data_IF_424365457343
#
_entry.id   IF_424365457343
#
_cell.length_a   1.000
_cell.length_b   1.000
_cell.length_c   1.000
_cell.angle_alpha   90.00
_cell.angle_beta   90.00
_cell.angle_gamma   90.00
#
_symmetry.space_group_name_H-M   'P 1'
#
loop_
_entity.id
_entity.type
_entity.pdbx_description
1 polymer ?
#
# COMPACT_ATOMS: atom_id res chain seq x y z
N UNK A 1 62.41 -2.69 36.66
CA UNK A 1 61.37 -1.73 37.13
C UNK A 1 59.90 -1.87 36.23
N UNK A 2 58.70 -2.50 37.07
CA UNK A 2 57.40 -3.30 36.29
C UNK A 2 56.51 -2.51 35.69
N UNK A 3 55.89 -2.88 34.85
CA UNK A 3 54.45 -3.00 34.90
C UNK A 3 53.47 -3.99 33.87
N UNK A 4 53.32 -5.16 33.91
CA UNK A 4 52.37 -5.98 34.68
C UNK A 4 50.82 -5.22 34.05
N UNK A 5 50.06 -6.08 34.21
CA UNK A 5 48.75 -6.36 34.21
C UNK A 5 47.91 -6.08 32.04
N UNK A 6 47.22 -6.86 32.24
CA UNK A 6 46.38 -7.94 32.95
C UNK A 6 44.97 -8.22 31.73
N UNK A 7 45.02 -9.45 31.28
CA UNK A 7 43.56 -9.97 30.33
C UNK A 7 42.19 -9.65 31.35
N UNK A 8 41.14 -9.29 30.78
CA UNK A 8 39.84 -8.88 31.67
C UNK A 8 39.08 -10.44 31.31
N UNK A 9 39.10 -11.15 32.28
CA UNK A 9 38.02 -12.68 31.96
C UNK A 9 36.48 -11.80 32.09
N UNK A 10 36.41 -13.32 31.01
CA UNK A 10 34.78 -13.57 30.22
C UNK A 10 34.21 -14.09 31.55
N UNK A 11 32.86 -13.14 31.82
CA UNK A 11 31.89 -13.61 32.38
C UNK A 11 30.84 -14.38 31.63
N UNK A 12 31.08 -15.89 31.56
CA UNK A 12 29.78 -16.56 31.60
C UNK A 12 28.45 -16.53 32.04
N UNK A 13 27.58 -15.94 32.16
CA UNK A 13 26.43 -16.25 32.86
C UNK A 13 25.40 -16.98 31.99
N UNK A 14 25.29 -18.15 31.74
CA UNK A 14 24.02 -19.21 32.47
C UNK A 14 22.90 -18.80 31.48
N UNK A 15 22.46 -19.54 30.46
CA UNK A 15 21.17 -20.29 30.60
C UNK A 15 20.90 -21.31 30.41
N UNK A 16 19.83 -22.47 30.80
CA UNK A 16 18.97 -23.36 29.65
C UNK A 16 19.52 -24.96 30.46
N UNK A 17 18.92 -26.25 30.16
CA UNK A 17 17.66 -26.11 30.40
C UNK A 17 16.98 -27.23 31.21
N UNK A 18 15.09 -26.88 30.97
CA UNK A 18 14.28 -27.98 30.66
C UNK A 18 14.11 -28.63 32.35
N UNK A 19 12.16 -28.44 32.87
CA UNK A 19 11.97 -29.70 32.85
C UNK A 19 10.42 -29.27 32.54
N UNK A 20 9.72 -30.17 31.93
CA UNK A 20 8.29 -30.41 31.37
C UNK A 20 7.44 -30.77 32.60
N UNK A 21 5.85 -30.68 32.81
CA UNK A 21 5.01 -31.80 33.60
C UNK A 21 3.66 -30.98 33.37
N UNK A 22 2.62 -31.69 32.40
CA UNK A 22 1.51 -31.81 32.08
C UNK A 22 1.02 -33.16 32.96
N UNK A 23 -0.30 -33.44 33.04
CA UNK A 23 -1.66 -32.34 33.32
C UNK A 23 -2.27 -32.99 34.43
N UNK A 24 -3.95 -32.92 34.74
CA UNK A 24 -4.97 -33.52 35.20
C UNK A 24 -5.67 -32.83 36.20
N UNK A 25 -6.94 -32.33 36.00
CA UNK A 25 -7.96 -33.63 35.63
C UNK A 25 -9.76 -32.79 35.82
N UNK A 26 -10.65 -33.32 35.03
CA UNK A 26 -12.18 -33.14 35.33
C UNK A 26 -12.73 -32.27 36.16
N UNK A 27 -13.63 -31.74 35.31
CA UNK A 27 -15.39 -32.21 35.79
C UNK A 27 -16.17 -31.61 34.81
N UNK A 28 -17.37 -32.95 34.50
CA UNK A 28 -18.53 -32.93 33.83
C UNK A 28 -19.90 -31.78 34.51
N UNK A 29 -20.65 -31.18 33.93
CA UNK A 29 -21.72 -31.68 33.47
C UNK A 29 -23.01 -32.01 35.13
N UNK A 30 -24.15 -31.39 35.76
CA UNK A 30 -25.23 -30.89 34.32
C UNK A 30 -26.61 -30.03 33.88
N UNK A 31 -27.36 -29.70 33.31
CA UNK A 31 -28.13 -29.11 33.32
C UNK A 31 -29.68 -29.73 34.11
N UNK A 32 -30.53 -29.03 34.70
CA UNK A 32 -31.99 -29.90 34.30
C UNK A 32 -33.00 -28.31 33.58
N UNK A 33 -33.88 -29.24 32.94
CA UNK A 33 -35.15 -29.20 32.16
C UNK A 33 -36.66 -29.47 33.12
N UNK A 34 -37.22 -28.73 32.99
CA UNK A 34 -38.68 -29.15 32.83
C UNK A 34 -39.52 -28.38 34.12
N UNK A 35 -40.82 -27.82 33.83
CA UNK A 35 -41.43 -28.25 32.62
C UNK A 35 -42.98 -27.17 32.86
N UNK A 36 -43.28 -26.82 31.32
CA UNK A 36 -44.56 -25.95 31.92
C UNK A 36 -45.93 -26.20 32.23
N UNK A 37 -47.02 -25.53 32.40
CA UNK A 37 -47.94 -26.00 31.45
C UNK A 37 -48.50 -24.26 30.93
N UNK A 38 -49.84 -24.77 30.15
CA UNK A 38 -51.03 -23.99 29.76
C UNK A 38 -50.94 -23.00 28.59
N UNK A 39 -51.01 -23.75 27.32
CA UNK A 39 -51.39 -22.86 26.20
C UNK A 39 -53.04 -21.91 26.41
N UNK A 40 -52.52 -20.97 25.52
CA UNK A 40 -54.14 -19.93 25.22
C UNK A 40 -53.26 -19.26 23.71
N UNK A 41 -53.65 -19.37 22.83
CA UNK A 41 -53.74 -19.29 21.33
C UNK A 41 -54.27 -17.46 21.22
N UNK A 42 -53.46 -16.46 20.65
CA UNK A 42 -53.52 -15.32 20.04
C UNK A 42 -52.85 -15.61 19.30
N UNK A 43 -53.30 -15.41 17.99
CA UNK A 43 -52.59 -15.50 16.64
C UNK A 43 -52.45 -14.13 16.42
N UNK A 44 -51.16 -13.40 16.28
CA UNK A 44 -50.40 -12.00 15.52
C UNK A 44 -49.19 -12.69 14.94
N UNK A 45 -48.55 -12.41 13.69
CA UNK A 45 -48.22 -12.74 12.91
C UNK A 45 -47.01 -11.72 13.04
N UNK A 46 -45.69 -11.28 12.66
CA UNK A 46 -45.05 -10.33 12.61
C UNK A 46 -45.19 -9.74 11.44
N UNK A 47 -45.09 -8.28 11.41
CA UNK A 47 -45.51 -7.67 10.00
C UNK A 47 -44.74 -7.87 8.91
N UNK A 48 -44.86 -7.93 7.95
CA UNK A 48 -44.06 -8.17 6.69
C UNK A 48 -43.28 -6.58 6.44
N UNK A 49 -42.39 -6.50 6.85
CA UNK A 49 -41.50 -5.03 6.79
C UNK A 49 -40.73 -4.99 5.43
N UNK A 50 -40.79 -6.06 4.63
CA UNK A 50 -39.95 -6.08 3.38
C UNK A 50 -41.72 -6.45 1.82
N UNK A 51 -41.78 -5.88 1.40
CA UNK A 51 -42.32 -6.15 0.17
C UNK A 51 -41.53 -4.91 -1.08
N UNK A 52 -41.26 -5.61 -2.27
CA UNK A 52 -40.90 -4.62 -2.97
C UNK A 52 -42.29 -4.23 -4.04
N UNK A 53 -42.37 -2.81 -3.56
CA UNK A 53 -43.07 -2.22 -4.80
C UNK A 53 -42.71 -2.04 -5.95
N UNK A 54 -43.20 -2.61 -7.24
CA UNK A 54 -43.49 -2.56 -8.75
C UNK A 54 -42.65 -0.39 -8.65
N UNK A 55 -41.68 -0.30 -9.78
CA UNK A 55 -41.05 0.85 -9.88
C UNK A 55 -42.18 1.59 -10.58
N UNK A 56 -42.65 3.21 -9.91
CA UNK A 56 -43.13 3.83 -10.91
C UNK A 56 -42.06 4.59 -11.88
N UNK A 57 -42.64 5.32 -12.59
CA UNK A 57 -41.58 5.88 -13.48
C UNK A 57 -41.96 7.28 -13.86
N UNK A 58 -41.39 7.79 -12.74
CA UNK A 58 -40.70 9.62 -13.37
C UNK A 58 -39.72 10.40 -12.15
N UNK A 59 -38.18 9.95 -12.82
CA UNK A 59 -37.74 10.61 -11.99
C UNK A 59 -36.90 11.38 -13.70
N UNK A 60 -36.88 13.27 -13.40
CA UNK A 60 -36.43 13.74 -14.42
C UNK A 60 -35.17 14.31 -14.69
N UNK A 61 -34.18 13.60 -15.22
CA UNK A 61 -33.07 14.14 -15.78
C UNK A 61 -32.47 15.71 -15.32
N UNK A 62 -31.44 15.78 -14.70
CA UNK A 62 -30.74 16.95 -14.48
C UNK A 62 -30.37 17.58 -16.11
N UNK A 63 -30.34 18.28 -16.16
CA UNK A 63 -29.80 19.13 -17.29
C UNK A 63 -28.14 19.00 -17.13
N UNK A 64 -27.99 18.66 -18.41
CA UNK A 64 -26.43 19.14 -19.41
C UNK A 64 -25.75 20.17 -18.60
N UNK A 65 -24.32 20.10 -17.65
CA UNK A 65 -23.58 21.26 -17.82
C UNK A 65 -22.39 20.63 -18.02
N UNK A 66 -21.44 21.73 -18.87
CA UNK A 66 -19.87 20.57 -19.98
C UNK A 66 -19.19 20.18 -19.24
N UNK A 67 -18.93 18.80 -19.31
CA UNK A 67 -17.91 18.11 -20.04
C UNK A 67 -16.87 18.09 -18.50
N UNK A 68 -16.48 17.48 -17.65
CA UNK A 68 -15.37 17.47 -17.04
C UNK A 68 -15.15 16.07 -18.11
N UNK A 69 -13.36 15.88 -18.92
CA UNK A 69 -13.35 14.63 -19.58
C UNK A 69 -12.89 13.59 -18.57
N UNK A 70 -14.41 12.73 -18.72
CA UNK A 70 -14.34 11.67 -18.43
C UNK A 70 -13.79 11.09 -18.83
N UNK A 71 -12.52 9.64 -18.82
CA UNK A 71 -11.45 8.99 -18.98
C UNK A 71 -12.37 7.70 -18.92
N UNK A 72 -13.08 7.83 -20.10
CA UNK A 72 -14.12 6.02 -20.60
C UNK A 72 -13.11 4.80 -20.70
N UNK A 73 -13.54 3.85 -19.79
CA UNK A 73 -12.80 2.57 -19.82
C UNK A 73 -13.12 2.09 -20.89
N UNK A 74 -11.37 1.80 -21.51
CA UNK A 74 -11.52 1.19 -23.29
C UNK A 74 -12.07 0.09 -23.25
N UNK A 75 -12.86 -0.04 -24.84
CA UNK A 75 -13.79 -0.99 -24.89
C UNK A 75 -12.66 -2.50 -25.61
N UNK A 76 -13.57 -3.73 -24.45
CA UNK A 76 -12.79 -4.65 -24.24
C UNK A 76 -12.73 -5.50 -25.21
N UNK A 77 -11.04 -5.51 -25.58
CA UNK A 77 -10.16 -5.85 -26.50
C UNK A 77 -10.29 -7.70 -26.23
N UNK A 78 -10.97 -8.71 -26.31
CA UNK A 78 -10.95 -10.34 -26.57
C UNK A 78 -10.64 -10.75 -24.62
N UNK A 79 -11.71 -11.19 -24.28
CA UNK A 79 -11.95 -12.51 -23.34
C UNK A 79 -10.37 -12.67 -22.81
N UNK A 80 -10.28 -11.43 -22.16
CA UNK A 80 -9.56 -11.51 -20.47
C UNK A 80 -10.10 -11.88 -19.23
N UNK A 81 -9.85 -13.00 -18.46
CA UNK A 81 -10.31 -13.62 -17.67
C UNK A 81 -10.05 -12.48 -16.09
N UNK A 82 -10.58 -11.54 -16.54
CA UNK A 82 -10.79 -9.96 -15.11
C UNK A 82 -10.86 -10.46 -14.10
N UNK A 83 -9.74 -10.71 -13.37
CA UNK A 83 -9.98 -11.35 -11.74
C UNK A 83 -10.90 -9.98 -10.90
N UNK A 84 -9.72 -8.82 -11.22
CA UNK A 84 -10.39 -7.74 -10.37
C UNK A 84 -10.75 -6.20 -11.16
N UNK A 85 -10.96 -5.42 -11.03
CA UNK A 85 -10.86 -4.06 -11.54
C UNK A 85 -11.63 -3.13 -10.63
N UNK A 86 -11.57 -1.50 -10.38
CA UNK A 86 -11.43 -0.61 -9.68
C UNK A 86 -10.99 0.67 -10.19
N UNK A 87 -11.81 1.84 -9.16
CA UNK A 87 -11.04 2.98 -9.13
C UNK A 87 -10.27 3.01 -7.96
N UNK A 88 -9.24 3.15 -7.68
CA UNK A 88 -7.82 3.35 -6.27
C UNK A 88 -8.42 4.55 -5.54
N UNK A 89 -9.62 4.84 -5.59
CA UNK A 89 -10.59 5.60 -4.19
C UNK A 89 -11.07 4.70 -3.89
N UNK A 90 -11.61 3.99 -4.06
CA UNK A 90 -12.34 2.96 -3.38
C UNK A 90 -11.06 1.52 -3.48
N UNK A 91 -10.98 1.03 -4.20
CA UNK A 91 -9.69 -0.30 -4.19
C UNK A 91 -8.49 0.02 -4.12
N UNK A 92 -7.65 0.48 -3.28
CA UNK A 92 -6.30 1.10 -3.20
C UNK A 92 -4.97 0.12 -3.67
N UNK A 93 -4.45 1.26 -4.17
CA UNK A 93 -3.78 0.15 -5.77
C UNK A 93 -2.84 -0.87 -4.57
N UNK A 94 -2.31 -0.51 -3.06
CA UNK A 94 -1.56 -1.24 -2.19
C UNK A 94 -2.87 -3.03 -2.20
N UNK A 95 -3.90 -2.37 -1.88
CA UNK A 95 -4.99 -4.02 -1.58
C UNK A 95 -4.73 -4.30 -2.86
N UNK A 96 -4.66 -3.91 -3.93
CA UNK A 96 -4.50 -4.40 -5.20
C UNK A 96 -3.26 -5.78 -5.15
N UNK A 97 -1.97 -4.98 -5.41
CA UNK A 97 -1.10 -5.57 -4.86
C UNK A 97 -0.65 -6.88 -3.85
N UNK A 98 -1.61 -6.22 -2.73
CA UNK A 98 -1.84 -7.44 -1.75
C UNK A 98 -2.68 -8.55 -2.05
N UNK A 99 -3.78 -8.17 -3.36
CA UNK A 99 -4.26 -9.28 -3.84
C UNK A 99 -3.58 -10.21 -4.57
N UNK A 100 -3.01 -9.67 -5.19
CA UNK A 100 -1.99 -10.32 -6.13
C UNK A 100 -0.67 -11.61 -5.32
N UNK A 101 -0.24 -10.54 -4.66
CA UNK A 101 0.88 -11.48 -3.56
C UNK A 101 -0.11 -12.69 -3.02
N UNK A 102 -1.02 -12.43 -1.81
CA UNK A 102 -1.97 -13.68 -0.89
C UNK A 102 -2.45 -14.70 -1.98
N UNK A 103 -2.88 -14.36 -2.89
CA UNK A 103 -3.34 -15.01 -3.88
C UNK A 103 -2.82 -16.04 -4.85
N UNK A 104 -1.21 -15.38 -5.06
CA UNK A 104 -0.34 -16.29 -6.08
C UNK A 104 -0.89 -15.93 -7.54
N UNK A 105 -1.28 -14.71 -7.65
CA UNK A 105 -1.90 -14.54 -9.15
C UNK A 105 -1.06 -14.51 -10.12
N UNK A 106 -1.35 -14.39 -11.70
CA UNK A 106 0.03 -14.48 -12.59
C UNK A 106 -0.65 -14.13 -13.75
N UNK A 107 -0.69 -12.87 -14.23
CA UNK A 107 -1.10 -12.10 -14.79
C UNK A 107 -0.59 -10.60 -14.62
N UNK A 108 -1.42 -9.75 -15.47
CA UNK A 108 -1.17 -8.37 -15.62
C UNK A 108 -2.16 -7.43 -14.96
N UNK A 109 -1.69 -6.59 -13.81
CA UNK A 109 -2.60 -5.39 -13.32
C UNK A 109 -1.85 -4.43 -14.37
N UNK A 110 -3.17 -3.80 -15.02
CA UNK A 110 -3.21 -2.61 -16.00
C UNK A 110 -3.66 -1.34 -14.99
N UNK A 111 -2.71 0.36 -14.82
CA UNK A 111 -3.30 1.11 -14.44
C UNK A 111 -3.34 1.75 -15.35
N UNK A 112 -4.52 2.50 -15.40
CA UNK A 112 -5.51 3.93 -16.39
C UNK A 112 -5.29 5.04 -15.79
N UNK A 113 -4.55 6.01 -16.30
CA UNK A 113 -4.35 7.50 -15.44
C UNK A 113 -4.22 8.35 -16.86
N UNK A 114 -4.13 9.78 -16.63
CA UNK A 114 -4.12 10.66 -17.42
C UNK A 114 -2.52 10.81 -18.43
N UNK A 115 -1.86 9.71 -18.51
CA UNK A 115 -1.40 9.50 -19.77
C UNK A 115 -1.51 7.48 -20.35
N UNK A 116 -0.50 7.21 -20.69
CA UNK A 116 -0.30 5.88 -22.04
C UNK A 116 -0.51 4.64 -20.47
N UNK A 117 -1.37 3.75 -20.09
CA UNK A 117 -1.17 2.97 -19.54
C UNK A 117 0.18 2.19 -18.81
N UNK A 118 0.12 2.07 -17.33
CA UNK A 118 0.73 1.30 -17.01
C UNK A 118 0.44 -0.06 -16.42
N UNK A 119 1.06 -0.99 -17.47
CA UNK A 119 1.14 -2.14 -16.62
C UNK A 119 2.25 -2.89 -16.01
N UNK A 120 1.63 -3.80 -14.88
CA UNK A 120 2.42 -4.54 -13.70
C UNK A 120 2.58 -5.97 -13.80
N UNK A 121 3.44 -6.70 -14.71
CA UNK A 121 3.17 -8.37 -14.66
C UNK A 121 3.35 -8.93 -13.19
N UNK A 122 2.55 -9.96 -12.86
CA UNK A 122 3.24 -10.84 -11.83
C UNK A 122 2.33 -12.37 -12.15
N UNK A 123 3.49 -13.07 -11.36
CA UNK A 123 4.00 -14.31 -11.81
C UNK A 123 4.00 -14.98 -10.34
N UNK A 124 2.77 -16.03 -9.87
CA UNK A 124 3.19 -16.13 -8.89
C UNK A 124 3.10 -15.27 -7.57
N UNK A 125 2.28 -14.70 -7.52
CA UNK A 125 2.05 -13.57 -6.64
C UNK A 125 2.94 -12.30 -6.56
N UNK A 126 4.87 -12.80 -7.28
CA UNK A 126 5.67 -12.46 -7.68
C UNK A 126 5.57 -10.80 -8.45
N UNK A 127 5.98 -9.65 -8.18
CA UNK A 127 5.85 -8.65 -9.38
C UNK A 127 7.22 -8.94 -9.85
N UNK A 128 7.32 -9.11 -11.33
CA UNK A 128 8.16 -9.55 -12.70
C UNK A 128 8.73 -8.07 -13.21
N UNK A 129 7.89 -7.61 -13.68
CA UNK A 129 8.25 -6.30 -14.18
C UNK A 129 7.44 -5.05 -14.67
N UNK A 130 7.52 -3.73 -14.53
CA UNK A 130 6.34 -2.96 -14.42
C UNK A 130 6.94 -2.27 -16.18
N UNK A 131 5.89 -1.70 -16.75
CA UNK A 131 6.38 -1.27 -17.76
C UNK A 131 4.86 -0.27 -18.78
N UNK A 132 5.08 0.20 -19.94
CA UNK A 132 4.00 1.17 -20.40
C UNK A 132 4.29 0.78 -22.29
N UNK A 133 3.51 1.26 -22.20
CA UNK A 133 3.69 1.43 -24.15
C UNK A 133 4.23 2.48 -24.49
N UNK A 134 4.31 3.22 -23.58
CA UNK A 134 5.30 4.33 -24.43
C UNK A 134 6.59 4.80 -23.47
N UNK A 135 7.85 4.32 -24.06
CA UNK A 135 9.09 4.49 -23.74
C UNK A 135 9.84 5.38 -23.92
N UNK A 136 8.95 6.80 -23.97
CA UNK A 136 9.33 7.81 -23.23
C UNK A 136 9.26 8.20 -22.29
N UNK A 137 7.60 7.82 -21.74
CA UNK A 137 7.47 7.72 -20.14
C UNK A 137 8.13 6.63 -19.38
N UNK A 138 8.56 5.36 -20.20
CA UNK A 138 9.02 4.58 -19.24
C UNK A 138 10.78 5.13 -18.49
N UNK A 139 11.58 5.70 -20.05
CA UNK A 139 12.56 5.84 -20.12
C UNK A 139 13.02 7.24 -20.67
N UNK A 140 12.62 8.40 -19.40
CA UNK A 140 13.08 9.74 -19.91
C UNK A 140 14.17 10.22 -20.36
N UNK A 141 15.18 9.14 -19.67
CA UNK A 141 16.69 10.05 -18.90
C UNK A 141 17.56 8.92 -20.13
N UNK A 142 18.43 8.93 -21.20
CA UNK A 142 19.23 8.22 -21.44
C UNK A 142 19.69 7.26 -20.71
N UNK A 143 20.59 6.14 -19.83
CA UNK A 143 21.28 5.52 -19.73
C UNK A 143 22.77 5.21 -19.56
N UNK A 144 23.39 5.88 -19.14
CA UNK A 144 24.89 5.58 -19.65
C UNK A 144 25.31 4.55 -19.81
N UNK A 145 24.48 3.49 -19.79
CA UNK A 145 25.26 1.92 -20.43
C UNK A 145 24.42 1.96 -21.61
N UNK A 146 23.32 3.08 -22.34
CA UNK A 146 23.31 2.70 -23.52
C UNK A 146 24.15 3.61 -24.22
N UNK A 147 25.03 4.16 -23.86
CA UNK A 147 25.66 5.69 -24.30
C UNK A 147 26.73 5.18 -25.56
N UNK A 148 26.95 3.49 -25.25
CA UNK A 148 27.86 3.15 -26.59
C UNK A 148 27.03 2.16 -27.29
N UNK A 149 25.67 1.77 -27.07
CA UNK A 149 25.32 1.31 -28.04
C UNK A 149 24.62 1.86 -29.23
N UNK A 150 24.54 1.19 -30.22
CA UNK A 150 23.77 1.93 -31.60
C UNK A 150 22.86 2.59 -31.03
N UNK A 151 21.99 3.47 -31.85
CA UNK A 151 21.16 4.50 -31.89
C UNK A 151 20.43 3.53 -31.93
N UNK A 152 20.09 3.14 -33.38
CA UNK A 152 19.15 2.31 -34.38
C UNK A 152 18.74 1.28 -33.60
N UNK A 153 19.61 0.02 -32.75
CA UNK A 153 19.13 -0.97 -32.07
C UNK A 153 18.41 -0.22 -30.99
N UNK A 154 18.81 0.85 -30.34
CA UNK A 154 17.66 1.59 -29.22
C UNK A 154 16.40 1.62 -29.37
N UNK A 155 16.60 2.52 -30.87
CA UNK A 155 15.07 2.70 -31.37
C UNK A 155 14.62 1.32 -32.13
N UNK A 156 14.85 0.62 -32.17
CA UNK A 156 14.13 -0.90 -32.61
C UNK A 156 13.06 -1.58 -31.51
N UNK A 157 14.74 -1.46 -30.57
CA UNK A 157 14.14 -1.59 -28.88
C UNK A 157 12.72 -1.05 -27.76
N UNK A 158 12.55 0.39 -28.87
CA UNK A 158 11.51 1.26 -28.04
C UNK A 158 10.58 1.19 -29.09
N UNK A 159 10.52 0.98 -30.21
CA UNK A 159 8.98 0.55 -31.16
C UNK A 159 8.66 -0.84 -30.68
N UNK A 160 9.67 -1.81 -30.35
CA UNK A 160 9.13 -2.75 -30.21
C UNK A 160 8.42 -2.95 -28.86
N UNK A 161 8.59 -2.13 -27.91
CA UNK A 161 7.67 -1.65 -26.41
C UNK A 161 6.58 -1.15 -26.92
N UNK A 162 6.60 -0.17 -27.91
CA UNK A 162 5.58 0.67 -28.26
C UNK A 162 4.51 -0.10 -28.73
N UNK A 163 4.93 -1.58 -29.42
CA UNK A 163 3.91 -2.84 -30.33
C UNK A 163 3.87 -3.86 -29.52
N UNK A 164 4.36 -4.04 -28.58
CA UNK A 164 4.04 -5.98 -27.51
C UNK A 164 4.05 -4.87 -26.44
N UNK A 165 4.36 -4.08 -25.51
CA UNK A 165 4.57 -3.73 -24.56
C UNK A 165 5.73 -4.16 -23.40
N UNK A 166 6.25 -5.52 -23.84
CA UNK A 166 7.83 -5.85 -23.25
C UNK A 166 8.36 -4.74 -23.40
N UNK A 167 9.26 -4.01 -21.94
CA UNK A 167 10.35 -3.49 -21.90
C UNK A 167 11.36 -2.94 -22.53
N UNK A 168 11.92 -2.72 -23.77
CA UNK A 168 13.04 -2.20 -24.53
C UNK A 168 14.28 -2.73 -23.73
N UNK A 169 14.47 -2.71 -22.83
CA UNK A 169 15.81 -3.25 -21.97
C UNK A 169 15.58 -5.35 -21.84
N UNK A 170 14.95 -5.93 -22.20
CA UNK A 170 14.37 -7.28 -22.23
C UNK A 170 14.83 -7.28 -23.78
N UNK A 171 14.74 -6.80 -24.85
CA UNK A 171 15.25 -6.58 -26.27
C UNK A 171 16.46 -6.38 -26.20
N UNK A 172 16.97 -5.72 -25.60
CA UNK A 172 18.53 -5.24 -25.92
C UNK A 172 19.49 -6.16 -24.86
N UNK A 173 18.56 -6.70 -24.41
CA UNK A 173 19.57 -7.90 -23.60
C UNK A 173 19.44 -9.54 -24.53
N UNK A 174 18.03 -9.86 -25.23
CA UNK A 174 18.23 -10.29 -25.75
C UNK A 174 18.94 -10.63 -27.16
N UNK A 175 19.11 -9.63 -27.64
CA UNK A 175 19.74 -8.99 -29.09
C UNK A 175 21.35 -8.91 -28.47
N UNK A 176 21.81 -9.24 -26.92
CA UNK A 176 23.46 -9.14 -26.74
C UNK A 176 23.52 -7.69 -26.89
N UNK A 177 23.26 -6.49 -27.12
CA UNK A 177 23.55 -5.30 -27.03
C UNK A 177 23.96 -4.64 -26.29
N UNK A 178 23.13 -5.22 -24.83
CA UNK A 178 23.96 -4.80 -23.43
C UNK A 178 23.82 -6.21 -22.37
N UNK A 179 24.38 -5.74 -21.56
CA UNK A 179 24.73 -7.31 -21.10
C UNK A 179 23.37 -7.36 -20.02
N UNK A 180 23.19 -8.91 -19.75
CA UNK A 180 21.75 -9.28 -19.48
C UNK A 180 21.74 -8.65 -18.20
N UNK A 181 22.35 -8.80 -16.96
CA UNK A 181 22.62 -7.91 -15.69
C UNK A 181 22.42 -6.67 -15.76
N UNK A 182 22.87 -5.61 -15.91
CA UNK A 182 22.72 -4.19 -15.88
C UNK A 182 21.24 -4.50 -16.95
N UNK A 183 20.58 -4.85 -17.89
CA UNK A 183 19.45 -4.73 -18.28
C UNK A 183 18.43 -4.66 -17.71
N UNK A 184 18.49 -5.83 -15.99
CA UNK A 184 17.39 -6.58 -15.93
C UNK A 184 17.21 -5.12 -14.79
N UNK A 185 18.63 -5.20 -13.82
CA UNK A 185 18.96 -3.69 -12.93
C UNK A 185 18.50 -2.38 -13.23
N UNK A 186 18.56 -1.85 -14.83
CA UNK A 186 17.20 -1.09 -15.35
C UNK A 186 15.81 -1.37 -15.64
N UNK A 187 16.28 -2.41 -15.97
CA UNK A 187 14.32 -2.28 -15.80
C UNK A 187 13.37 -2.52 -14.71
N UNK A 188 13.93 -3.04 -13.97
CA UNK A 188 13.54 -3.03 -12.50
C UNK A 188 13.29 -1.75 -12.00
N UNK A 189 14.79 -0.87 -11.66
CA UNK A 189 14.78 0.83 -11.56
C UNK A 189 13.70 1.66 -12.16
N UNK A 190 13.47 1.41 -13.82
CA UNK A 190 12.76 1.98 -14.10
C UNK A 190 11.39 2.35 -14.13
N UNK A 191 10.94 0.92 -13.88
CA UNK A 191 9.84 0.36 -14.21
C UNK A 191 9.25 0.31 -12.73
N UNK A 192 10.29 0.78 -11.60
CA UNK A 192 9.43 1.04 -9.84
C UNK A 192 9.65 2.70 -10.12
N UNK A 193 10.44 3.26 -10.91
CA UNK A 193 10.41 4.69 -11.29
C UNK A 193 8.75 5.07 -11.66
N UNK A 194 8.70 4.32 -12.92
CA UNK A 194 7.50 4.27 -13.90
C UNK A 194 6.24 4.19 -12.80
N UNK A 195 6.16 2.55 -12.41
CA UNK A 195 5.01 2.78 -11.49
C UNK A 195 4.80 4.02 -9.88
N UNK A 196 5.65 4.08 -9.72
CA UNK A 196 5.64 5.61 -8.09
C UNK A 196 4.92 6.55 -8.54
N UNK A 197 4.43 6.74 -10.14
CA UNK A 197 3.95 8.16 -10.43
C UNK A 197 2.18 7.99 -9.68
N UNK A 198 2.08 6.13 -10.09
CA UNK A 198 0.62 5.85 -9.34
C UNK A 198 0.42 6.44 -7.92
N UNK A 199 1.12 6.42 -7.30
CA UNK A 199 1.04 6.40 -5.80
C UNK A 199 0.06 8.00 -5.61
N UNK A 200 0.49 8.52 -6.64
CA UNK A 200 0.55 10.42 -6.18
C UNK A 200 -0.33 10.43 -7.41
N UNK A 201 -0.76 9.87 -8.48
CA UNK A 201 -1.64 9.88 -9.50
C UNK A 201 -3.55 10.18 -8.97
N UNK A 202 -4.28 11.21 -9.42
CA UNK A 202 -5.41 10.86 -9.18
C UNK A 202 -6.60 9.82 -9.84
N UNK A 203 -7.59 9.49 -9.46
CA UNK A 203 -8.86 8.61 -10.46
C UNK A 203 -7.94 7.78 -11.19
N UNK A 204 -6.69 6.77 -10.85
CA UNK A 204 -6.63 5.33 -11.23
C UNK A 204 -7.52 4.70 -11.26
N UNK A 205 -7.88 3.80 -12.36
CA UNK A 205 -8.66 3.01 -12.96
C UNK A 205 -7.57 1.96 -13.19
N UNK A 206 -7.91 0.61 -11.72
CA UNK A 206 -6.91 -0.43 -12.19
C UNK A 206 -7.59 -1.65 -12.35
N UNK A 207 -7.01 -2.80 -13.32
CA UNK A 207 -7.88 -3.44 -13.62
C UNK A 207 -6.87 -4.81 -13.82
N UNK A 208 -6.98 -6.20 -13.36
CA UNK A 208 -6.07 -7.22 -13.36
C UNK A 208 -6.64 -8.33 -14.17
N UNK A 209 -5.63 -8.63 -14.72
CA UNK A 209 -5.93 -9.84 -16.26
C UNK A 209 -5.61 -11.19 -16.02
N UNK A 210 -6.00 -12.52 -15.48
CA UNK A 210 -5.03 -13.30 -15.68
C UNK A 210 -4.81 -13.91 -16.62
N UNK A 211 -3.59 -14.91 -16.89
CA UNK A 211 -2.90 -15.44 -18.13
C UNK A 211 -2.62 -14.39 -19.11
N UNK A 212 -2.79 -13.11 -18.71
CA UNK A 212 -1.89 -12.14 -20.16
C UNK A 212 -1.16 -12.94 -20.75
N UNK A 213 -0.89 -12.55 -22.31
CA UNK A 213 -0.25 -13.23 -23.27
C UNK A 213 1.49 -12.40 -23.59
N UNK A 214 1.44 -11.11 -22.22
CA UNK A 214 2.84 -10.56 -22.15
C UNK A 214 3.82 -11.47 -21.10
N UNK A 215 3.07 -12.48 -20.86
CA UNK A 215 3.82 -13.70 -19.92
C UNK A 215 5.01 -14.59 -20.75
N UNK A 216 4.49 -14.49 -21.82
CA UNK A 216 5.40 -15.71 -22.74
C UNK A 216 6.80 -14.62 -23.36
N UNK A 217 7.11 -13.62 -22.65
CA UNK A 217 8.27 -12.17 -22.85
C UNK A 217 8.84 -12.52 -21.34
N UNK A 218 8.15 -13.16 -20.33
CA UNK A 218 9.01 -12.69 -19.10
C UNK A 218 9.53 -14.32 -18.10
N UNK A 219 10.01 -15.07 -19.22
CA UNK A 219 9.56 -16.28 -18.49
C UNK A 219 11.30 -16.52 -17.36
N UNK A 220 12.05 -15.38 -18.08
CA UNK A 220 13.84 -16.09 -17.66
C UNK A 220 14.21 -14.71 -16.69
N UNK A 221 13.01 -13.46 -16.35
CA UNK A 221 12.74 -12.64 -15.52
C UNK A 221 12.65 -13.15 -13.77
N UNK A 222 13.29 -13.12 -12.74
CA UNK A 222 12.59 -13.59 -11.14
C UNK A 222 11.96 -12.34 -10.47
N UNK A 223 10.93 -12.68 -9.97
CA UNK A 223 10.30 -11.95 -9.57
C UNK A 223 10.68 -11.44 -8.10
N UNK A 224 10.11 -10.13 -7.99
CA UNK A 224 10.09 -9.39 -6.71
C UNK A 224 9.27 -10.49 -5.51
N UNK A 225 9.75 -10.79 -4.71
CA UNK A 225 9.25 -11.93 -3.37
C UNK A 225 8.47 -11.48 -2.62
N UNK A 226 9.16 -10.11 -2.00
CA UNK A 226 8.16 -9.44 -1.29
C UNK A 226 7.75 -8.56 -1.96
N UNK A 227 6.44 -8.44 -1.92
CA UNK A 227 5.67 -7.28 -2.24
C UNK A 227 5.22 -6.11 -1.70
N UNK A 228 5.54 -5.97 -0.01
CA UNK A 228 5.35 -5.08 0.72
C UNK A 228 6.91 -4.20 0.72
N UNK A 229 7.90 -4.81 0.61
CA UNK A 229 9.09 -4.16 0.70
C UNK A 229 9.37 -3.48 -0.85
N UNK A 230 8.60 -4.44 -1.59
CA UNK A 230 8.65 -3.72 -3.29
C UNK A 230 7.84 -2.52 -3.31
N UNK A 231 6.64 -2.83 -3.08
CA UNK A 231 5.48 -1.48 -2.39
C UNK A 231 6.38 0.15 -1.80
N UNK A 232 7.22 -0.51 -0.76
CA UNK A 232 8.24 0.53 -0.47
C UNK A 232 9.20 1.30 -0.75
N UNK A 233 9.45 0.24 -1.91
CA UNK A 233 10.83 1.29 -2.52
C UNK A 233 10.03 1.69 -3.66
N UNK A 234 8.77 1.46 -4.18
CA UNK A 234 8.32 2.50 -5.24
C UNK A 234 7.71 3.45 -4.30
N UNK A 235 7.84 3.36 -3.57
CA UNK A 235 7.00 4.48 -2.24
C UNK A 235 7.88 5.26 -2.16
N UNK A 236 9.43 5.09 -1.52
CA UNK A 236 10.55 6.11 -1.93
C UNK A 236 10.85 7.08 -2.85
N UNK A 237 10.76 6.46 -4.12
CA UNK A 237 11.20 7.11 -5.21
C UNK A 237 9.74 8.55 -5.41
N UNK A 238 8.86 8.61 -4.95
CA UNK A 238 7.79 10.01 -4.88
C UNK A 238 8.57 10.69 -3.73
N UNK A 239 9.55 11.82 -4.29
CA UNK A 239 10.03 12.88 -4.02
C UNK A 239 8.43 13.98 -3.79
N UNK A 240 8.20 14.31 -4.28
CA UNK A 240 7.13 15.82 -4.39
C UNK A 240 5.75 15.26 -3.93
N UNK A 241 4.99 15.30 -3.01
CA UNK A 241 3.25 15.18 -3.19
C UNK A 241 2.91 16.44 -3.13
N UNK A 242 2.36 16.64 -4.47
CA UNK A 242 1.45 17.92 -5.29
C UNK A 242 0.61 18.58 -3.61
N UNK A 243 0.57 19.75 -4.13
CA UNK A 243 -0.85 20.71 -3.18
C UNK A 243 -2.08 20.07 -3.20
N UNK A 244 -2.31 18.73 -3.77
CA UNK A 244 -3.84 18.73 -4.01
C UNK A 244 -3.76 17.31 -2.92
N UNK A 245 -3.17 16.57 -2.37
CA UNK A 245 -3.22 15.82 -0.87
C UNK A 245 -3.06 17.05 0.39
N UNK A 246 -4.45 17.12 1.11
CA UNK A 246 -4.69 17.38 1.94
C UNK A 246 -4.08 16.83 3.08
N UNK A 247 -2.94 17.82 3.83
CA UNK A 247 -2.59 17.41 4.62
C UNK A 247 -2.33 18.16 5.76
N UNK A 248 -3.14 17.51 6.88
CA UNK A 248 -3.23 18.13 8.68
C UNK A 248 -2.51 17.84 9.15
N UNK A 249 -0.95 18.75 9.38
CA UNK A 249 0.11 18.48 10.62
C UNK A 249 -0.26 18.09 12.25
N UNK A 250 -1.92 18.60 12.10
CA UNK A 250 -2.52 18.33 13.67
C UNK A 250 -2.64 16.75 13.65
N UNK A 251 -3.05 16.03 12.71
CA UNK A 251 -3.46 14.75 12.91
C UNK A 251 -2.38 13.86 13.44
N UNK A 252 -3.39 13.17 14.06
CA UNK A 252 -2.83 11.56 14.46
C UNK A 252 -2.49 10.13 14.17
N UNK A 253 -1.40 10.21 13.57
CA UNK A 253 -1.01 8.64 13.10
C UNK A 253 -1.34 7.47 13.95
N UNK A 254 -2.02 6.48 14.00
CA UNK A 254 -2.27 5.11 14.61
C UNK A 254 -2.07 4.13 13.91
N UNK A 255 -1.29 3.18 14.33
CA UNK A 255 -1.40 1.64 13.68
C UNK A 255 -2.84 1.03 13.11
N UNK A 256 -2.64 0.76 12.25
CA UNK A 256 -4.30 -0.13 11.83
C UNK A 256 -3.68 -1.62 12.72
N UNK A 257 -4.72 -2.42 12.53
CA UNK A 257 -5.24 -3.75 13.32
C UNK A 257 -3.94 -4.73 12.74
N UNK A 258 -3.67 -4.63 11.11
CA UNK A 258 -2.91 -5.15 10.39
C UNK A 258 -1.47 -4.85 10.62
N UNK A 259 -1.63 -3.28 10.37
CA UNK A 259 -0.53 -2.26 9.98
C UNK A 259 0.62 -2.63 11.11
N UNK A 260 0.40 -2.43 12.50
CA UNK A 260 1.31 -2.62 13.67
C UNK A 260 2.34 -4.23 13.26
N UNK A 261 1.87 -5.71 12.93
CA UNK A 261 2.48 -6.29 12.41
C UNK A 261 3.30 -6.41 11.52
N UNK A 262 2.75 -5.72 10.34
CA UNK A 262 3.53 -5.42 8.71
C UNK A 262 4.62 -4.50 8.64
N UNK A 263 4.38 -3.48 9.42
CA UNK A 263 5.56 -2.75 9.82
C UNK A 263 7.03 -3.05 10.32
N UNK A 264 6.57 -4.31 10.91
CA UNK A 264 7.63 -4.74 11.59
C UNK A 264 8.34 -5.84 10.94
N UNK A 265 7.98 -6.32 9.79
CA UNK A 265 8.22 -7.10 8.29
C UNK A 265 8.88 -6.21 7.26
N UNK A 266 8.82 -5.35 7.32
CA UNK A 266 9.32 -4.09 6.48
C UNK A 266 10.78 -3.73 6.29
N UNK A 267 11.63 -3.75 5.67
CA UNK A 267 12.70 -3.26 5.24
C UNK A 267 12.85 -1.68 5.29
N UNK A 268 12.53 -1.45 6.72
CA UNK A 268 12.52 0.39 7.40
C UNK A 268 14.19 0.40 7.45
N UNK A 269 14.53 1.81 6.67
CA UNK A 269 15.57 2.03 7.03
C UNK A 269 15.69 3.40 8.38
N UNK A 270 16.60 3.29 8.81
CA UNK A 270 16.97 4.01 10.30
C UNK A 270 15.63 4.97 11.06
N UNK A 271 15.61 5.91 9.37
CA UNK A 271 14.60 7.11 9.51
C UNK A 271 13.56 6.97 9.71
N UNK A 272 12.87 5.83 8.67
CA UNK A 272 11.51 5.66 8.82
C UNK A 272 10.97 4.76 10.05
N UNK A 273 12.07 3.64 10.60
CA UNK A 273 11.57 2.84 12.22
C UNK A 273 11.33 4.08 12.86
N UNK A 274 12.44 4.75 13.20
CA UNK A 274 12.13 5.86 14.16
C UNK A 274 11.40 7.02 14.39
N UNK A 275 11.00 7.14 12.51
CA UNK A 275 9.43 8.02 12.56
C UNK A 275 8.11 6.71 13.17
N UNK A 276 8.43 6.34 12.82
CA UNK A 276 7.01 5.00 13.19
C UNK A 276 7.20 4.80 14.19
N UNK A 277 8.63 4.41 15.53
CA UNK A 277 8.33 4.26 16.86
C UNK A 277 7.51 5.36 17.47
N UNK A 278 7.08 6.65 17.16
CA UNK A 278 6.46 7.38 17.63
C UNK A 278 4.91 7.38 17.45
N UNK A 279 4.35 6.60 16.68
CA UNK A 279 3.15 6.51 16.79
C UNK A 279 2.35 5.40 17.55
N UNK A 280 1.74 6.39 19.06
CA UNK A 280 1.31 6.37 20.06
C UNK A 280 -0.52 6.47 20.22
N UNK A 281 -1.35 6.77 19.06
CA UNK A 281 -2.10 7.18 19.10
C UNK A 281 -2.92 8.47 19.55
N UNK A 282 -1.92 9.04 19.80
CA UNK A 282 -1.72 10.58 20.73
C UNK A 282 -0.76 12.07 20.22
N UNK A 283 -0.11 11.85 19.69
CA UNK A 283 1.12 12.42 19.20
C UNK A 283 0.42 12.76 17.59
N UNK A 284 0.48 14.67 17.71
CA UNK A 284 -0.10 14.53 15.97
C UNK A 284 2.03 14.69 15.25
N UNK A 285 1.66 14.40 13.86
CA UNK A 285 2.22 14.51 13.26
C UNK A 285 3.43 15.56 13.40
N UNK A 286 2.89 16.89 13.57
CA UNK A 286 3.87 17.93 14.07
C UNK A 286 4.79 17.63 15.08
N UNK A 287 3.79 17.44 16.22
CA UNK A 287 4.53 16.65 17.58
C UNK A 287 6.33 16.24 17.40
N UNK A 288 5.69 14.73 16.11
CA UNK A 288 6.60 13.41 15.77
C UNK A 288 8.10 14.21 14.98
N UNK A 289 7.26 15.13 14.14
CA UNK A 289 8.74 16.09 13.63
C UNK A 289 8.76 17.09 14.11
N UNK A 290 8.77 17.91 15.32
CA UNK A 290 10.00 18.47 16.29
C UNK A 290 10.30 17.21 17.37
N UNK A 291 9.77 16.30 17.50
CA UNK A 291 11.04 15.31 18.45
C UNK A 291 11.85 14.53 17.31
N UNK A 292 11.52 14.23 16.04
CA UNK A 292 12.43 13.86 15.62
C UNK A 292 13.77 14.97 14.76
N UNK A 293 13.39 16.13 14.90
CA UNK A 293 13.89 16.92 14.41
C UNK A 293 13.87 17.49 13.22
N UNK A 294 12.87 16.55 12.00
CA UNK A 294 12.50 16.35 10.85
C UNK A 294 11.31 17.71 10.73
N UNK A 295 12.09 18.11 9.28
CA UNK A 295 11.18 19.49 8.56
C UNK A 295 9.72 18.89 8.09
N UNK A 296 8.63 19.39 8.13
CA UNK A 296 7.50 18.90 8.12
C UNK A 296 6.81 17.83 6.48
N UNK A 297 7.33 18.41 5.64
CA UNK A 297 7.66 18.02 4.17
C UNK A 297 8.84 16.87 4.10
N UNK A 298 9.35 16.28 4.97
CA UNK A 298 10.06 14.81 4.97
C UNK A 298 8.98 14.09 6.27
N UNK A 299 8.52 14.64 7.21
CA UNK A 299 7.35 13.84 7.95
C UNK A 299 6.14 13.92 7.32
N UNK A 300 5.78 14.33 6.59
CA UNK A 300 4.73 14.59 5.54
C UNK A 300 4.83 13.50 4.24
N UNK A 301 6.30 13.16 3.89
CA UNK A 301 6.52 12.12 2.65
C UNK A 301 6.56 10.77 3.36
N UNK A 302 7.08 10.44 4.54
CA UNK A 302 7.66 9.20 5.66
C UNK A 302 5.83 8.88 5.86
N UNK A 303 4.95 9.98 5.94
CA UNK A 303 3.81 9.52 6.45
C UNK A 303 3.17 9.11 5.33
N UNK A 304 2.79 9.72 4.27
CA UNK A 304 2.51 8.72 2.95
C UNK A 304 2.75 7.79 2.74
N UNK A 305 3.91 7.36 2.41
CA UNK A 305 4.19 6.57 2.70
C UNK A 305 3.82 4.95 3.20
N UNK A 306 3.44 5.60 4.69
CA UNK A 306 2.52 4.65 5.70
C UNK A 306 1.10 4.52 5.39
N UNK A 307 0.71 5.71 5.25
CA UNK A 307 -0.71 5.45 4.52
C UNK A 307 -0.81 4.84 3.44
N UNK A 308 -0.31 5.21 2.46
CA UNK A 308 -0.58 4.03 0.78
C UNK A 308 -0.31 2.64 1.29
N UNK A 309 1.14 2.27 2.27
CA UNK A 309 0.60 1.04 2.34
C UNK A 309 -0.25 0.82 3.79
N UNK A 310 -1.27 1.50 3.66
CA UNK A 310 -2.29 0.58 4.67
C UNK A 310 -1.76 0.52 6.60
N UNK A 311 -0.43 0.69 6.68
CA UNK A 311 0.21 0.58 8.03
C UNK A 311 -0.54 1.63 9.13
N UNK A 312 -0.80 2.58 8.54
CA UNK A 312 -1.38 3.58 9.98
C UNK A 312 -2.43 3.91 9.17
N UNK A 313 -3.41 4.56 9.90
CA UNK A 313 -4.20 5.75 9.88
C UNK A 313 -3.96 7.16 10.52
N UNK A 314 -4.61 7.89 10.28
CA UNK A 314 -4.48 9.16 10.61
C UNK A 314 -5.96 9.59 11.00
N UNK A 315 -6.35 10.36 12.83
CA UNK A 315 -6.99 10.54 13.21
C UNK A 315 -7.40 12.00 13.27
N UNK A 316 -7.71 12.48 12.74
CA UNK A 316 -8.24 14.07 13.25
C UNK A 316 -7.94 14.22 14.22
N UNK A 317 -7.22 15.65 14.78
CA UNK A 317 -7.54 15.90 16.15
C UNK A 317 -7.86 16.18 16.98
N UNK A 318 -8.12 15.01 18.04
CA UNK A 318 -9.33 15.02 18.96
C UNK A 318 -9.71 16.31 19.51
N UNK A 319 -11.00 16.69 19.43
CA UNK A 319 -11.92 17.73 20.30
C UNK A 319 -11.67 18.01 21.71
N UNK A 320 -10.85 16.43 21.75
CA UNK A 320 -10.86 15.98 23.56
C UNK A 320 -9.30 16.54 23.68
N UNK A 321 -8.81 17.89 24.87
CA UNK A 321 -9.56 18.41 25.36
C UNK A 321 -9.57 19.94 25.73
N UNK A 322 -10.35 20.47 25.32
CA UNK A 322 -10.04 22.00 25.73
C UNK A 322 -9.64 22.07 27.37
N UNK A 323 -8.37 22.12 27.74
CA UNK A 323 -8.02 22.57 29.00
C UNK A 323 -9.20 23.67 29.48
N UNK A 324 -10.29 23.00 30.40
CA UNK A 324 -10.92 23.76 31.59
C UNK A 324 -10.13 24.67 31.41
N UNK A 325 -10.97 25.98 31.25
CA UNK A 325 -10.51 27.11 31.84
C UNK A 325 -10.92 27.19 32.93
N UNK A 326 -9.47 26.95 33.86
CA UNK A 326 -9.38 26.72 35.85
C UNK A 326 -10.35 28.43 35.86
N UNK A 327 -11.43 28.26 36.04
CA UNK A 327 -11.80 29.55 36.46
C UNK A 327 -11.13 30.78 37.06
N UNK A 328 -10.75 31.46 36.43
CA UNK A 328 -10.31 32.69 36.92
C UNK A 328 -10.60 33.20 37.93
N UNK A 329 -11.84 33.05 38.12
CA UNK A 329 -12.66 33.56 39.25
C UNK A 329 -12.38 32.66 41.20
N UNK A 330 -12.08 31.64 40.64
CA UNK A 330 -11.20 31.19 42.62
C UNK A 330 -10.52 31.55 42.90
N UNK A 331 -9.92 32.96 42.38
CA UNK A 331 -9.08 33.94 42.95
C UNK A 331 -9.49 35.18 43.79
N UNK A 332 -10.43 35.38 43.77
CA UNK A 332 -11.25 36.89 44.35
C UNK A 332 -12.71 36.51 45.47
N UNK A 333 -12.25 35.18 45.81
CA UNK A 333 -13.21 34.39 47.40
C UNK A 333 -12.41 34.78 48.62
N UNK A 334 -11.24 34.90 48.87
CA UNK A 334 -10.59 34.59 49.70
C UNK A 334 -9.43 36.49 50.42
N UNK A 335 -10.31 36.71 49.66
CA UNK A 335 -9.63 38.47 50.68
C UNK A 335 -11.28 39.46 51.17
N UNK A 336 -11.66 39.08 51.94
CA UNK A 336 -12.32 39.83 52.42
C UNK A 336 -13.60 39.08 53.86
N UNK A 337 -13.45 38.56 54.42
CA UNK A 337 -14.22 38.96 55.79
C UNK A 337 -13.40 38.50 56.74
#
# INVERSE_FOLDING_TARGET
>A
MPQSSGEPQSTESEAEPSNGEKPDEASDKPVPEGEEPGAQKSAAKPEDWWRPTQPAPDWAKPSASPAATEVDPPKESGAADVYFCGRTILFSLNRALQAIAKEKLTGSLRAFWDQEPIDLLARDGEIVFVTTRDPDLYCSETPTVLANVDVVIVDRGRDQQRETGAPFFLTLAREESIDRQPAMELMQNYGQRLFSQLWVAPRVWIMFEKNADLLSDAADVSGAPNVDDWALETLRLVQNLDQHVSFDPTSIPAYTKDGFERVQKLKLTSDEAQFASQFNGVRSVQQIAKNLRLDLKSARLTLFRFLALEIVECWPASTATKPERKSALQRLIRVGR
#
